data_IF_042308755581
#
_entry.id   IF_042308755581
#
_cell.length_a   1.000
_cell.length_b   1.000
_cell.length_c   1.000
_cell.angle_alpha   90.00
_cell.angle_beta   90.00
_cell.angle_gamma   90.00
#
_symmetry.space_group_name_H-M   'P 1'
#
loop_
_entity.id
_entity.type
_entity.pdbx_description
1 polymer ?
#
# COMPACT_ATOMS: atom_id res chain seq x y z
N UNK A 1 15.52 9.11 -20.73
CA UNK A 1 15.52 8.45 -20.15
C UNK A 1 14.26 7.21 -20.77
N UNK A 2 14.42 5.98 -20.83
CA UNK A 2 13.58 5.30 -20.83
C UNK A 2 12.29 5.30 -19.69
N UNK A 3 11.22 5.84 -20.86
CA UNK A 3 9.82 5.50 -19.85
C UNK A 3 9.29 4.28 -18.81
N UNK A 4 9.61 3.20 -19.32
CA UNK A 4 10.00 2.51 -18.20
C UNK A 4 10.35 2.74 -17.09
N UNK A 5 11.64 2.72 -17.42
CA UNK A 5 12.72 2.75 -15.91
C UNK A 5 12.52 4.16 -15.09
N UNK A 6 11.78 5.18 -16.00
CA UNK A 6 11.36 6.00 -14.89
C UNK A 6 9.96 6.03 -14.05
N UNK A 7 9.18 4.94 -14.81
CA UNK A 7 7.72 4.48 -13.82
C UNK A 7 8.49 3.49 -12.93
N UNK A 8 9.19 2.69 -13.07
CA UNK A 8 9.97 1.73 -12.17
C UNK A 8 10.52 2.88 -11.13
N UNK A 9 11.81 3.36 -11.49
CA UNK A 9 11.89 4.11 -10.20
C UNK A 9 11.34 5.07 -9.39
N UNK A 10 9.66 5.50 -9.97
CA UNK A 10 8.87 6.22 -9.36
C UNK A 10 7.90 5.25 -8.09
N UNK A 11 7.86 3.99 -9.16
CA UNK A 11 7.11 2.76 -7.62
C UNK A 11 8.31 2.66 -6.66
N UNK A 12 9.66 2.69 -6.79
CA UNK A 12 10.59 2.67 -5.80
C UNK A 12 10.32 3.41 -5.13
N UNK A 13 10.50 4.64 -5.22
CA UNK A 13 10.31 6.43 -4.60
C UNK A 13 8.83 5.91 -3.79
N UNK A 14 7.43 5.20 -4.43
CA UNK A 14 6.80 5.16 -3.37
C UNK A 14 6.87 3.83 -2.12
N UNK A 15 7.74 3.14 -2.62
CA UNK A 15 8.03 1.66 -1.88
C UNK A 15 9.13 2.04 -0.78
N UNK A 16 10.00 3.05 -1.03
CA UNK A 16 11.07 3.42 -0.14
C UNK A 16 10.87 4.31 1.17
N UNK A 17 9.70 3.65 1.84
CA UNK A 17 9.04 4.39 3.39
C UNK A 17 8.66 3.29 3.87
N UNK A 18 9.18 2.80 5.25
CA UNK A 18 8.71 1.80 5.97
C UNK A 18 7.25 1.77 6.30
N UNK A 19 6.37 2.56 6.39
CA UNK A 19 4.96 2.63 6.58
C UNK A 19 4.26 2.30 5.99
N UNK A 20 4.57 2.64 4.27
CA UNK A 20 4.07 2.06 2.95
C UNK A 20 4.18 0.83 3.21
N UNK A 21 5.13 0.10 2.96
CA UNK A 21 5.78 -1.47 3.01
C UNK A 21 4.33 -1.89 4.33
N UNK A 22 4.81 -1.60 5.64
CA UNK A 22 3.80 -2.26 6.48
C UNK A 22 2.02 -2.15 6.10
N UNK A 23 1.87 -0.90 5.52
CA UNK A 23 0.42 -1.23 4.87
C UNK A 23 0.55 -1.92 4.09
N UNK A 24 0.80 -2.12 2.92
CA UNK A 24 1.28 -3.48 2.20
C UNK A 24 1.19 -4.43 2.78
N UNK A 25 1.77 -5.02 3.28
CA UNK A 25 1.99 -6.55 3.96
C UNK A 25 0.54 -6.61 5.03
N UNK A 26 -0.03 -5.37 5.50
CA UNK A 26 -1.74 -5.86 6.24
C UNK A 26 -2.05 -5.75 5.28
N UNK A 27 -2.57 -5.57 3.57
CA UNK A 27 -3.30 -5.72 2.95
C UNK A 27 -2.89 -7.05 2.42
N UNK A 28 -1.75 -8.04 1.93
CA UNK A 28 -1.40 -8.76 1.56
C UNK A 28 -2.17 -10.25 2.49
N UNK A 29 -2.35 -9.53 3.62
CA UNK A 29 -3.03 -10.94 4.81
C UNK A 29 -4.36 -11.06 4.52
N UNK A 30 -5.33 -9.61 3.19
CA UNK A 30 -6.99 -9.60 3.45
C UNK A 30 -7.16 -8.03 3.62
N UNK A 31 -8.02 -7.90 2.61
CA UNK A 31 -8.64 -6.22 2.43
C UNK A 31 -8.96 -6.07 3.89
N UNK A 32 -8.56 -4.50 4.29
CA UNK A 32 -8.59 -3.81 5.32
C UNK A 32 -9.08 -2.33 5.22
N UNK A 33 -9.40 -2.10 6.51
CA UNK A 33 -10.22 -0.55 6.40
C UNK A 33 -9.13 0.22 7.09
N UNK A 34 -9.09 1.63 7.28
CA UNK A 34 -7.98 2.49 7.31
C UNK A 34 -8.07 2.35 9.12
N UNK A 35 -8.92 2.15 9.73
CA UNK A 35 -8.95 1.65 12.02
C UNK A 35 -8.09 0.54 11.25
N UNK A 36 -8.74 -0.89 10.47
CA UNK A 36 -7.91 -2.18 11.45
C UNK A 36 -6.37 -1.80 10.92
N UNK A 37 -6.11 -1.04 10.08
CA UNK A 37 -4.46 -0.55 9.50
C UNK A 37 -3.92 0.01 10.43
N UNK A 38 -4.67 0.81 11.45
CA UNK A 38 -4.13 1.64 12.27
C UNK A 38 -3.94 0.98 13.49
N UNK A 39 -4.82 0.17 13.39
CA UNK A 39 -4.54 -0.86 15.15
C UNK A 39 -3.48 -1.73 14.59
N UNK A 40 -3.31 -2.41 13.28
CA UNK A 40 -2.07 -3.47 12.68
C UNK A 40 -0.76 -2.34 13.10
N UNK A 41 -0.49 -1.38 13.15
CA UNK A 41 0.72 -0.44 12.93
C UNK A 41 0.62 0.41 14.13
N UNK A 42 -0.14 0.36 15.12
CA UNK A 42 -0.24 1.47 16.39
C UNK A 42 0.40 2.61 15.71
N UNK A 43 0.14 3.77 14.55
CA UNK A 43 0.42 4.75 14.31
C UNK A 43 -0.87 5.29 14.12
N UNK A 44 -0.95 6.97 14.13
CA UNK A 44 -2.08 8.08 14.22
C UNK A 44 -2.71 7.73 12.86
N UNK A 45 -3.95 7.24 13.00
CA UNK A 45 -5.11 7.10 11.84
C UNK A 45 -4.76 8.41 10.93
N UNK A 46 -4.90 9.22 11.20
CA UNK A 46 -4.51 10.10 9.96
C UNK A 46 -2.85 10.33 8.77
N UNK A 47 -2.19 9.26 9.94
CA UNK A 47 -0.93 8.88 9.27
C UNK A 47 -1.09 8.11 8.04
N UNK A 48 -1.99 6.94 8.90
CA UNK A 48 -2.37 5.76 7.89
C UNK A 48 -3.10 6.47 6.76
N UNK A 49 -3.82 6.87 6.36
CA UNK A 49 -4.73 7.73 6.00
C UNK A 49 -4.14 8.53 4.76
N UNK A 50 -2.63 9.23 5.04
CA UNK A 50 -2.30 10.07 4.28
C UNK A 50 -1.21 9.03 3.36
N UNK A 51 -0.81 7.71 4.28
CA UNK A 51 -0.56 6.60 3.07
C UNK A 51 -1.09 5.91 2.14
N UNK A 52 -2.49 5.79 2.96
CA UNK A 52 -3.39 5.14 1.91
C UNK A 52 -3.28 5.77 0.62
N UNK A 53 -3.67 7.17 0.62
CA UNK A 53 -3.68 8.37 -0.05
C UNK A 53 -2.34 8.40 -1.21
N UNK A 54 -0.94 8.13 -0.57
CA UNK A 54 -0.19 7.85 -1.32
C UNK A 54 -0.29 6.71 -2.21
N UNK A 55 -0.32 5.80 -1.89
CA UNK A 55 -0.31 4.39 -2.20
C UNK A 55 -1.47 4.02 -3.49
N UNK A 56 -2.73 4.90 -3.06
CA UNK A 56 -3.77 4.55 -3.90
C UNK A 56 -3.67 5.65 -5.21
N UNK A 57 -2.80 7.36 -5.31
CA UNK A 57 -2.37 7.94 -5.93
C UNK A 57 -1.26 7.44 -7.11
N UNK A 58 -0.38 6.37 -6.65
CA UNK A 58 0.03 5.27 -7.21
C UNK A 58 -0.21 4.37 -7.87
N UNK A 59 -1.45 4.39 -7.80
CA UNK A 59 -2.03 2.92 -8.52
C UNK A 59 -1.62 1.45 -7.90
N UNK A 60 -1.04 1.10 -6.86
CA UNK A 60 -0.67 0.16 -5.90
C UNK A 60 -1.79 -0.27 -5.14
N UNK A 61 -2.69 0.13 -4.54
CA UNK A 61 -3.70 0.00 -4.28
C UNK A 61 -5.59 0.58 -4.61
N UNK A 62 -6.47 -0.13 -4.44
CA UNK A 62 -7.58 0.87 -4.50
C UNK A 62 -8.77 0.76 -2.96
N UNK A 63 -9.67 1.47 -3.08
CA UNK A 63 -10.37 1.49 -1.57
C UNK A 63 -11.51 1.86 -2.22
N UNK A 64 -12.75 1.07 -1.60
CA UNK A 64 -14.02 0.42 -2.44
C UNK A 64 -15.03 1.00 -0.98
N UNK A 65 -15.66 1.57 -1.46
CA UNK A 65 -16.78 2.36 -0.14
C UNK A 65 -17.97 1.28 0.02
N UNK A 66 -17.46 0.94 2.11
CA UNK A 66 -18.69 -0.19 1.69
C UNK A 66 -19.32 0.51 3.37
N UNK A 67 -20.80 0.90 3.06
CA UNK A 67 -21.33 1.98 4.18
C UNK A 67 -20.58 3.09 4.60
N UNK A 68 -20.13 3.17 5.88
CA UNK A 68 -19.26 4.00 6.12
C UNK A 68 -17.91 3.93 6.31
N UNK A 69 -17.56 2.62 5.64
CA UNK A 69 -15.94 3.19 5.58
C UNK A 69 -15.07 2.70 4.09
N UNK A 70 -14.35 2.85 4.50
CA UNK A 70 -13.53 2.42 3.10
C UNK A 70 -13.16 1.07 3.23
N UNK A 71 -12.44 0.31 2.50
CA UNK A 71 -12.19 -0.97 2.08
C UNK A 71 -10.75 -0.71 1.13
N UNK A 72 -9.54 -0.98 1.44
CA UNK A 72 -8.44 -1.26 0.65
C UNK A 72 -7.84 -2.46 0.20
N UNK A 73 -7.96 -2.24 -0.90
CA UNK A 73 -7.05 -3.71 -1.29
C UNK A 73 -5.81 -3.48 -2.51
N UNK A 74 -5.06 -4.30 -2.34
CA UNK A 74 -3.57 -4.24 -3.45
C UNK A 74 -4.13 -4.99 -5.14
N UNK A 75 -3.75 -4.34 -5.60
CA UNK A 75 -4.22 -4.30 -7.24
C UNK A 75 -3.20 -4.01 -8.19
N UNK A 76 -1.50 -3.76 -7.65
CA UNK A 76 -0.44 -3.85 -8.86
C UNK A 76 -0.14 -5.20 -8.28
N UNK A 77 -0.10 -6.62 -9.28
CA UNK A 77 0.43 -7.56 -9.07
C UNK A 77 1.83 -7.63 -9.05
N UNK A 78 1.92 -7.06 -9.84
CA UNK A 78 3.78 -6.64 -9.66
C UNK A 78 4.34 -6.45 -8.45
N UNK A 79 3.83 -5.20 -7.43
CA UNK A 79 4.52 -5.24 -6.16
C UNK A 79 4.08 -6.52 -4.90
N UNK A 80 3.04 -6.92 -4.97
CA UNK A 80 2.07 -7.85 -4.52
C UNK A 80 3.31 -8.65 -4.64
N UNK A 81 4.01 -9.72 -6.02
CA UNK A 81 4.79 -10.27 -6.20
C UNK A 81 6.47 -9.90 -5.73
N UNK A 82 6.61 -8.81 -5.84
CA UNK A 82 7.93 -7.94 -5.86
C UNK A 82 8.00 -8.25 -3.70
N UNK A 83 6.89 -7.90 -3.16
CA UNK A 83 7.13 -8.20 -1.77
C UNK A 83 7.23 -9.11 -1.05
N UNK A 84 6.29 -9.99 -1.99
CA UNK A 84 6.40 -11.78 -1.52
C UNK A 84 7.79 -12.03 -1.48
N UNK A 85 8.21 -11.81 -2.80
CA UNK A 85 10.03 -12.40 -3.22
C UNK A 85 10.78 -11.90 -1.70
N UNK A 86 10.69 -10.63 -1.64
CA UNK A 86 11.50 -10.20 -1.27
C UNK A 86 12.03 -10.83 0.71
N UNK A 87 10.68 -10.91 1.09
CA UNK A 87 10.22 -11.12 2.79
C UNK A 87 10.05 -12.96 2.70
N UNK A 88 10.84 -13.67 1.53
CA UNK A 88 10.56 -15.04 1.93
C UNK A 88 12.64 -15.48 1.66
N UNK A 89 12.95 -14.26 1.68
CA UNK A 89 14.85 -14.23 2.43
C UNK A 89 15.23 -14.32 4.08
#
# INVERSE_FOLDING_TARGET
MNKKIQKLADKFKVLSNPIRVSILLCLLNGQSNVTKIQECLNIPQSTVSKHLGILKNAGLIEGERSGLEVIYSIVDDGVKNMILSLMAE
#
